data_IF_364423354675
#
_entry.id   IF_364423354675
#
_cell.length_a   1.000
_cell.length_b   1.000
_cell.length_c   1.000
_cell.angle_alpha   90.00
_cell.angle_beta   90.00
_cell.angle_gamma   90.00
#
_symmetry.space_group_name_H-M   'P 1'
#
loop_
_entity.id
_entity.type
_entity.pdbx_description
1 polymer ?
#
# COMPACT_ATOMS: atom_id res chain seq x y z
N UNK A 1 -64.66 -22.20 -53.05
CA UNK A 1 -65.20 -20.84 -52.07
C UNK A 1 -64.29 -20.94 -51.15
N UNK A 2 -63.77 -20.08 -50.58
CA UNK A 2 -63.08 -19.27 -49.83
C UNK A 2 -61.53 -19.95 -49.38
N UNK A 3 -60.66 -19.75 -49.64
CA UNK A 3 -59.76 -18.55 -48.96
C UNK A 3 -59.38 -17.89 -47.49
N UNK A 4 -58.30 -18.59 -46.79
CA UNK A 4 -57.95 -17.30 -46.58
C UNK A 4 -56.86 -17.46 -45.52
N UNK A 5 -55.64 -16.19 -46.37
CA UNK A 5 -54.12 -16.31 -46.10
C UNK A 5 -53.93 -15.20 -44.56
N UNK A 6 -52.86 -15.80 -44.01
CA UNK A 6 -51.39 -14.46 -43.29
C UNK A 6 -49.97 -15.59 -43.50
N UNK A 7 -49.44 -15.15 -43.93
CA UNK A 7 -48.38 -14.29 -43.68
C UNK A 7 -47.95 -13.70 -42.22
N UNK A 8 -46.61 -14.12 -41.84
CA UNK A 8 -45.53 -13.40 -42.21
C UNK A 8 -44.37 -14.43 -40.87
N UNK A 9 -43.22 -14.12 -41.50
CA UNK A 9 -41.97 -13.43 -40.80
C UNK A 9 -41.14 -14.26 -40.43
N UNK A 10 -39.78 -14.62 -41.03
CA UNK A 10 -38.44 -14.25 -40.85
C UNK A 10 -37.92 -14.44 -39.35
N UNK A 11 -36.62 -15.17 -39.27
CA UNK A 11 -35.41 -14.89 -38.39
C UNK A 11 -35.23 -14.34 -37.16
N UNK A 12 -34.65 -14.87 -36.42
CA UNK A 12 -33.56 -14.22 -35.25
C UNK A 12 -32.53 -15.06 -34.68
N UNK A 13 -31.46 -15.12 -34.78
CA UNK A 13 -30.33 -15.81 -33.83
C UNK A 13 -30.44 -16.33 -32.79
N UNK A 14 -29.75 -17.94 -32.79
CA UNK A 14 -29.25 -18.45 -31.32
C UNK A 14 -28.36 -17.13 -30.63
N UNK A 15 -29.38 -17.21 -29.70
CA UNK A 15 -28.28 -15.85 -28.41
C UNK A 15 -27.47 -16.08 -27.44
N UNK A 16 -26.31 -15.90 -27.94
CA UNK A 16 -25.60 -16.13 -27.07
C UNK A 16 -25.30 -16.81 -25.65
N UNK A 17 -24.45 -17.69 -24.63
CA UNK A 17 -24.81 -18.56 -23.84
C UNK A 17 -24.86 -16.90 -22.33
N UNK A 18 -25.52 -16.76 -21.86
CA UNK A 18 -25.97 -16.33 -20.68
C UNK A 18 -24.90 -15.68 -19.90
N UNK A 19 -24.57 -14.42 -19.92
CA UNK A 19 -23.59 -13.79 -19.03
C UNK A 19 -24.52 -14.14 -18.04
N UNK A 20 -24.24 -14.60 -16.52
CA UNK A 20 -24.72 -15.03 -15.53
C UNK A 20 -24.53 -13.58 -14.50
N UNK A 21 -26.06 -13.02 -14.59
CA UNK A 21 -25.80 -11.58 -14.18
C UNK A 21 -25.49 -12.40 -12.20
N UNK A 22 -24.76 -11.58 -11.81
CA UNK A 22 -24.68 -11.76 -10.28
C UNK A 22 -25.70 -11.70 -9.88
N UNK A 23 -25.89 -12.33 -8.61
CA UNK A 23 -27.08 -12.28 -7.57
C UNK A 23 -27.14 -11.50 -6.63
N UNK A 24 -28.17 -10.62 -6.28
CA UNK A 24 -27.98 -9.32 -5.62
C UNK A 24 -26.97 -9.89 -3.91
N UNK A 25 -27.47 -11.12 -3.62
CA UNK A 25 -26.37 -11.22 -2.12
C UNK A 25 -24.89 -11.52 -3.11
N UNK A 26 -24.38 -11.78 -4.23
CA UNK A 26 -22.90 -11.52 -4.53
C UNK A 26 -22.55 -10.21 -4.71
N UNK A 27 -23.23 -9.35 -5.19
CA UNK A 27 -23.13 -7.87 -5.51
C UNK A 27 -22.71 -7.38 -4.14
N UNK A 28 -24.11 -7.76 -2.97
CA UNK A 28 -23.92 -6.68 -1.48
C UNK A 28 -22.23 -7.39 -1.48
N UNK A 29 -22.03 -8.78 -1.37
CA UNK A 29 -20.64 -9.45 -0.48
C UNK A 29 -19.47 -8.62 -1.22
N UNK A 30 -19.48 -8.34 -2.72
CA UNK A 30 -18.45 -8.16 -3.32
C UNK A 30 -18.24 -6.38 -3.08
N UNK A 31 -18.85 -5.17 -3.08
CA UNK A 31 -19.47 -4.20 -2.24
C UNK A 31 -19.01 -3.95 -1.20
N UNK A 32 -18.88 -4.63 -0.18
CA UNK A 32 -18.82 -4.49 1.25
C UNK A 32 -17.11 -5.15 1.11
N UNK A 33 -16.62 -5.98 0.30
CA UNK A 33 -15.25 -6.13 -0.03
C UNK A 33 -14.66 -5.18 -0.11
N UNK A 34 -14.82 -4.10 -1.65
CA UNK A 34 -14.37 -3.42 -2.22
C UNK A 34 -14.34 -2.34 -1.23
N UNK A 35 -15.20 -1.60 -0.08
CA UNK A 35 -15.58 -0.88 0.82
C UNK A 35 -14.84 -0.90 1.66
N UNK A 36 -14.17 -2.68 1.98
CA UNK A 36 -13.03 -2.68 3.55
C UNK A 36 -12.16 -2.39 2.81
N UNK A 37 -11.64 -3.11 1.40
CA UNK A 37 -10.27 -3.03 0.50
C UNK A 37 -10.05 -1.11 0.61
N UNK A 38 -11.07 -0.73 0.52
CA UNK A 38 -10.92 1.08 0.54
C UNK A 38 -10.51 1.58 1.65
N UNK A 39 -11.41 1.64 2.70
CA UNK A 39 -11.18 1.95 4.26
C UNK A 39 -9.54 1.37 4.24
N UNK A 40 -8.78 0.00 3.91
CA UNK A 40 -7.57 -0.46 4.26
C UNK A 40 -6.55 0.90 3.70
N UNK A 41 -6.61 1.32 2.61
CA UNK A 41 -5.56 1.48 1.62
C UNK A 41 -5.56 3.35 2.34
N UNK A 42 -7.25 4.10 2.41
CA UNK A 42 -7.17 5.22 3.37
C UNK A 42 -6.41 5.21 4.54
N UNK A 43 -6.56 4.51 5.50
CA UNK A 43 -5.80 3.95 6.55
C UNK A 43 -4.29 3.67 6.56
N UNK A 44 -3.62 3.10 5.35
CA UNK A 44 -2.22 3.36 4.57
C UNK A 44 -1.52 4.47 3.98
N UNK A 45 -2.76 5.48 3.62
CA UNK A 45 -2.28 6.82 3.20
C UNK A 45 -1.88 7.52 4.13
N UNK A 46 -2.63 7.43 5.21
CA UNK A 46 -2.35 8.49 6.37
C UNK A 46 -1.29 7.95 7.12
N UNK A 47 -1.11 6.66 7.11
CA UNK A 47 0.04 5.97 8.01
C UNK A 47 1.05 6.79 7.22
N UNK A 48 1.40 6.61 5.64
CA UNK A 48 2.33 7.51 4.69
C UNK A 48 2.86 8.54 5.01
N UNK A 49 1.46 9.55 5.29
CA UNK A 49 1.77 10.50 5.78
C UNK A 49 2.26 10.87 7.05
N UNK A 50 1.72 10.48 8.28
CA UNK A 50 2.63 10.10 9.45
C UNK A 50 4.24 10.05 9.31
N UNK A 51 4.37 9.31 8.99
CA UNK A 51 5.93 8.37 8.63
C UNK A 51 6.48 10.01 7.68
N UNK A 52 5.85 10.23 7.07
CA UNK A 52 6.84 10.84 5.90
C UNK A 52 7.93 10.22 5.15
N UNK A 53 8.75 9.40 6.05
CA UNK A 53 9.52 8.33 4.94
C UNK A 53 10.05 7.04 6.25
N UNK A 54 10.06 6.33 5.24
CA UNK A 54 10.31 4.80 5.71
C UNK A 54 11.77 4.09 5.77
N UNK A 55 12.19 2.98 6.27
CA UNK A 55 13.39 2.60 5.83
C UNK A 55 13.11 1.28 5.29
N UNK A 56 13.47 1.21 4.10
CA UNK A 56 13.46 -0.23 3.14
C UNK A 56 14.77 -1.25 3.62
N UNK A 57 14.46 -1.71 4.01
CA UNK A 57 15.23 -3.38 4.23
C UNK A 57 15.95 -3.79 3.02
N UNK A 58 14.95 -4.29 2.32
CA UNK A 58 15.46 -4.63 0.72
C UNK A 58 16.66 -3.48 -0.22
N UNK A 59 15.60 -2.36 -0.16
CA UNK A 59 17.02 -1.61 -0.79
C UNK A 59 17.74 -0.66 0.12
N UNK A 60 18.02 -1.14 1.09
CA UNK A 60 19.01 -0.47 2.61
C UNK A 60 19.06 0.61 2.31
N UNK A 61 18.14 1.81 2.32
CA UNK A 61 17.96 3.28 1.92
C UNK A 61 16.41 3.54 2.69
N UNK A 62 16.47 4.94 3.03
CA UNK A 62 15.33 5.55 3.15
C UNK A 62 14.46 5.88 2.02
N UNK A 63 13.52 5.57 2.50
CA UNK A 63 12.07 6.16 1.47
C UNK A 63 11.22 7.03 1.79
N UNK A 64 11.37 8.27 1.35
CA UNK A 64 10.25 9.60 1.83
C UNK A 64 8.93 8.92 0.92
N UNK A 65 7.77 9.49 1.86
CA UNK A 65 6.33 9.17 1.68
C UNK A 65 6.15 9.10 -0.06
N UNK A 66 6.62 10.45 -0.52
CA UNK A 66 6.94 9.97 -2.33
C UNK A 66 7.00 8.63 -2.95
N UNK A 67 7.73 7.77 -2.38
CA UNK A 67 8.20 6.71 -2.48
C UNK A 67 7.68 5.11 -2.02
N UNK A 68 6.65 5.58 -1.08
CA UNK A 68 5.77 4.29 -0.47
C UNK A 68 4.63 4.55 -1.27
N UNK A 69 4.07 3.31 -0.97
CA UNK A 69 2.67 3.26 -2.08
C UNK A 69 1.66 2.43 -0.88
N UNK A 70 0.58 2.52 -0.91
CA UNK A 70 -0.10 2.29 0.02
C UNK A 70 -1.08 1.12 -1.03
N UNK A 71 -1.62 -0.32 -0.55
CA UNK A 71 -1.63 -1.65 -1.36
C UNK A 71 -3.02 -1.90 -0.22
N UNK A 72 -3.96 -2.70 -0.90
CA UNK A 72 -4.82 -3.59 0.22
C UNK A 72 -3.89 -4.65 1.30
N UNK A 73 -2.82 -4.89 0.93
CA UNK A 73 -1.83 -5.62 1.74
C UNK A 73 -0.95 -5.03 2.82
N UNK A 74 -1.10 -3.57 2.69
CA UNK A 74 -0.11 -2.83 3.44
C UNK A 74 0.64 -1.47 2.82
N UNK A 75 1.78 -0.83 3.18
CA UNK A 75 2.75 -0.19 2.40
C UNK A 75 3.73 -0.90 2.05
N UNK A 76 4.14 -0.41 0.99
CA UNK A 76 5.22 -1.05 0.04
C UNK A 76 5.89 -0.22 -0.25
N UNK A 77 7.30 -0.43 -0.71
CA UNK A 77 8.15 0.27 -1.38
C UNK A 77 7.84 0.91 -2.84
N UNK A 78 7.31 1.89 -3.33
CA UNK A 78 7.61 1.64 -4.46
C UNK A 78 8.82 1.33 -6.39
N UNK A 79 9.85 1.46 -5.39
CA UNK A 79 11.04 0.89 -6.64
C UNK A 79 11.24 -0.07 -6.18
N UNK A 80 11.37 -1.18 -4.90
CA UNK A 80 11.69 -2.49 -5.32
C UNK A 80 10.35 -3.71 -5.21
N UNK A 81 9.02 -2.82 -4.77
CA UNK A 81 7.51 -3.62 -4.92
C UNK A 81 7.94 -4.31 -3.53
N UNK A 82 8.52 -4.28 -2.80
CA UNK A 82 8.79 -5.14 -1.78
C UNK A 82 8.44 -4.27 -0.09
N UNK A 83 7.38 -5.48 0.39
CA UNK A 83 6.93 -4.75 1.96
C UNK A 83 7.59 -5.06 2.90
N UNK A 84 9.20 -4.99 2.95
CA UNK A 84 9.79 -5.09 4.23
C UNK A 84 10.46 -3.39 4.28
N UNK A 85 9.02 -3.11 5.12
CA UNK A 85 9.78 -1.70 5.24
C UNK A 85 10.12 -1.36 6.88
N UNK A 86 10.27 -0.91 7.10
CA UNK A 86 10.20 -0.49 8.52
C UNK A 86 9.88 0.74 8.74
N UNK A 87 9.20 1.49 9.90
CA UNK A 87 8.56 2.75 10.28
C UNK A 87 9.46 3.24 10.99
N UNK A 88 9.65 4.84 10.78
CA UNK A 88 10.51 5.36 11.84
C UNK A 88 9.99 5.64 12.71
N UNK A 89 10.56 5.95 13.79
CA UNK A 89 10.39 6.28 15.88
C UNK A 89 11.25 7.64 16.04
N UNK A 90 10.43 8.07 17.31
CA UNK A 90 11.07 9.05 17.88
C UNK A 90 12.29 8.28 18.82
N UNK A 91 13.75 8.71 18.72
CA UNK A 91 14.43 8.51 19.85
C UNK A 91 15.56 9.08 19.76
N UNK A 92 16.31 8.72 20.75
CA UNK A 92 17.29 9.54 21.10
C UNK A 92 18.68 9.56 20.35
N UNK A 93 19.49 10.14 19.47
CA UNK A 93 19.67 9.45 18.18
C UNK A 93 21.78 10.08 19.03
N UNK A 94 22.53 8.56 19.49
CA UNK A 94 24.20 8.78 20.03
C UNK A 94 25.02 10.05 19.27
N UNK A 95 24.67 10.04 17.80
CA UNK A 95 24.98 11.20 17.31
C UNK A 95 24.60 12.85 17.40
N UNK A 96 23.08 12.47 17.93
CA UNK A 96 22.56 13.98 18.18
C UNK A 96 21.80 14.16 19.86
N UNK A 97 23.39 13.79 20.53
CA UNK A 97 23.06 13.64 22.07
C UNK A 97 21.63 14.17 23.20
N UNK A 98 21.85 15.71 22.36
CA UNK A 98 21.03 16.68 23.30
C UNK A 98 19.81 16.84 22.40
N UNK A 99 18.76 15.89 21.21
CA UNK A 99 17.93 15.90 20.79
C UNK A 99 17.05 14.51 20.48
N UNK A 100 16.08 14.28 20.79
CA UNK A 100 14.97 13.38 19.80
C UNK A 100 14.73 13.88 18.57
N UNK A 101 15.43 12.81 18.19
CA UNK A 101 15.16 12.29 16.54
C UNK A 101 13.94 11.07 15.64
N UNK A 102 13.30 11.69 14.76
CA UNK A 102 12.47 10.39 14.45
C UNK A 102 13.54 9.82 13.26
N UNK A 103 14.08 8.61 14.01
CA UNK A 103 15.22 8.30 13.52
C UNK A 103 14.31 6.91 12.50
N UNK A 104 14.94 6.13 11.23
CA UNK A 104 14.08 5.06 10.27
C UNK A 104 13.94 4.13 10.72
N UNK A 105 14.85 3.85 11.71
CA UNK A 105 14.81 2.44 12.05
C UNK A 105 14.26 2.20 13.54
N UNK A 106 13.11 3.45 13.59
CA UNK A 106 12.90 3.58 15.39
C UNK A 106 14.31 3.02 16.16
N UNK A 107 15.47 3.23 16.17
CA UNK A 107 16.47 3.10 17.18
C UNK A 107 16.84 1.78 17.06
N UNK A 108 16.26 0.83 16.64
CA UNK A 108 16.93 -0.63 16.35
C UNK A 108 18.49 -1.07 16.02
N UNK A 109 18.89 -0.02 15.35
CA UNK A 109 20.50 -0.30 14.87
C UNK A 109 21.68 0.52 16.26
N UNK A 110 21.25 1.16 17.15
CA UNK A 110 21.57 1.69 18.36
C UNK A 110 21.77 0.41 19.14
N UNK A 111 23.00 0.45 19.43
CA UNK A 111 23.59 -0.84 20.49
C UNK A 111 24.24 -0.24 21.54
N UNK A 112 24.34 -1.12 22.23
CA UNK A 112 25.11 -0.36 23.81
C UNK A 112 26.20 -0.71 23.79
N UNK A 113 27.30 -0.28 24.25
CA UNK A 113 28.67 -0.64 24.37
C UNK A 113 29.16 -0.26 25.42
N UNK A 114 30.80 -1.11 26.17
CA UNK A 114 31.18 -0.36 27.29
C UNK A 114 32.01 1.21 27.14
N UNK A 115 31.69 2.15 26.10
CA UNK A 115 32.15 3.12 25.81
C UNK A 115 30.48 4.28 25.61
N UNK A 116 29.44 3.43 25.69
CA UNK A 116 28.20 4.13 25.41
C UNK A 116 27.38 3.85 24.13
N UNK A 117 26.59 4.41 24.20
CA UNK A 117 25.61 4.23 22.77
C UNK A 117 26.24 4.17 21.51
N UNK A 118 25.60 3.24 20.20
CA UNK A 118 26.42 3.43 19.51
C UNK A 118 25.24 3.36 18.22
N UNK A 119 25.28 4.24 16.87
CA UNK A 119 24.55 4.14 16.12
C UNK A 119 25.01 2.98 14.93
N UNK A 120 24.92 2.03 14.41
CA UNK A 120 25.31 0.81 13.57
C UNK A 120 25.26 1.52 11.76
N UNK A 121 23.60 2.30 11.47
CA UNK A 121 23.68 2.38 10.49
C UNK A 121 24.17 4.25 9.97
N UNK A 122 25.42 4.70 11.03
CA UNK A 122 25.31 6.34 10.85
C UNK A 122 24.15 6.90 10.17
N UNK A 123 22.60 6.58 10.19
CA UNK A 123 22.24 7.49 9.37
C UNK A 123 22.33 8.78 9.25
N UNK A 124 22.29 9.52 8.00
CA UNK A 124 23.13 10.86 8.09
C UNK A 124 21.63 11.35 7.27
N UNK A 125 20.62 11.55 8.23
CA UNK A 125 19.39 12.01 7.81
C UNK A 125 19.69 13.51 6.83
N UNK A 126 20.72 14.00 6.55
CA UNK A 126 21.02 15.02 5.13
C UNK A 126 22.27 14.08 4.86
N UNK A 127 22.36 13.52 3.31
CA UNK A 127 22.80 13.78 2.42
C UNK A 127 22.54 15.30 1.94
N UNK A 128 22.85 16.33 2.64
CA UNK A 128 23.19 17.91 1.96
C UNK A 128 23.58 17.59 0.67
N UNK A 129 23.18 17.88 -0.91
CA UNK A 129 23.63 17.66 -2.30
C UNK A 129 24.48 18.11 -2.24
N UNK A 130 25.62 17.64 -2.12
CA UNK A 130 27.51 18.28 -2.83
C UNK A 130 27.17 18.61 -4.00
#
# INVERSE_FOLDING_TARGET
>A
MTNNKTESEYCFGSISPFHKAPTLIQDMHEEERLRYLKRGIERYIEEIKEWEYGYCADCRQIRFSSELEATPEGIRCSKCKGYNLEAPGWTVCPHHKDSVVKCPRAGKRIVKSGKGAECQDHCNFRLSKR
#
